data_IF_493427976333
#
_entry.id   IF_493427976333
#
_cell.length_a   1.000
_cell.length_b   1.000
_cell.length_c   1.000
_cell.angle_alpha   90.00
_cell.angle_beta   90.00
_cell.angle_gamma   90.00
#
_symmetry.space_group_name_H-M   'P 1'
#
loop_
_entity.id
_entity.type
_entity.pdbx_description
1 polymer ?
#
# COMPACT_ATOMS: atom_id res chain seq x y z
N UNK A 1 26.71 17.94 -28.70
CA UNK A 1 25.71 17.67 -27.72
C UNK A 1 26.27 16.61 -27.12
N UNK A 2 26.01 16.74 -25.55
CA UNK A 2 26.98 15.96 -24.45
C UNK A 2 25.87 15.49 -23.61
N UNK A 3 24.57 15.38 -23.92
CA UNK A 3 23.33 14.81 -23.06
C UNK A 3 23.36 13.45 -22.71
N UNK A 4 24.00 12.61 -23.26
CA UNK A 4 24.08 11.49 -23.16
C UNK A 4 24.66 10.57 -22.17
N UNK A 5 25.84 11.45 -21.23
CA UNK A 5 26.98 11.20 -20.41
C UNK A 5 26.19 11.59 -18.94
N UNK A 6 25.81 12.59 -19.18
CA UNK A 6 24.90 12.65 -18.05
C UNK A 6 23.41 12.66 -17.32
N UNK A 7 23.03 11.71 -18.56
CA UNK A 7 21.67 10.82 -18.75
C UNK A 7 22.46 9.38 -18.25
N UNK A 8 23.03 8.49 -18.57
CA UNK A 8 23.78 7.88 -17.93
C UNK A 8 24.19 8.02 -16.31
N UNK A 9 24.76 8.29 -16.21
CA UNK A 9 25.60 8.67 -14.55
C UNK A 9 23.81 9.07 -13.84
N UNK A 10 23.27 9.91 -14.00
CA UNK A 10 21.99 10.54 -13.13
C UNK A 10 20.65 8.92 -12.99
N UNK A 11 21.03 8.20 -14.22
CA UNK A 11 20.32 7.32 -14.25
C UNK A 11 20.75 6.07 -13.24
N UNK A 12 22.02 5.90 -13.14
CA UNK A 12 22.65 5.32 -12.20
C UNK A 12 22.38 5.52 -11.11
N UNK A 13 22.63 7.00 -10.73
CA UNK A 13 22.61 7.34 -9.20
C UNK A 13 20.98 7.29 -8.50
N UNK A 14 19.95 7.38 -9.37
CA UNK A 14 18.50 7.61 -8.92
C UNK A 14 18.26 5.66 -8.42
N UNK A 15 19.12 4.63 -9.62
CA UNK A 15 19.04 3.60 -9.31
C UNK A 15 19.41 2.52 -7.59
N UNK A 16 20.55 3.37 -7.45
CA UNK A 16 21.37 3.04 -6.12
C UNK A 16 20.49 4.11 -5.15
N UNK A 17 19.92 5.43 -5.41
CA UNK A 17 19.28 5.87 -3.69
C UNK A 17 17.87 4.89 -3.86
N UNK A 18 17.41 4.15 -5.12
CA UNK A 18 16.34 3.56 -4.74
C UNK A 18 16.32 2.32 -4.08
N UNK A 19 17.54 1.70 -4.27
CA UNK A 19 18.06 0.47 -3.66
C UNK A 19 18.48 0.48 -2.24
N UNK A 20 19.01 1.88 -2.08
CA UNK A 20 19.30 2.11 -0.26
C UNK A 20 18.23 2.63 0.24
N UNK A 21 17.37 3.22 -0.36
CA UNK A 21 16.30 3.48 0.23
C UNK A 21 15.47 2.30 0.85
N UNK A 22 15.36 0.94 -0.39
CA UNK A 22 14.50 -0.49 0.30
C UNK A 22 15.66 -0.80 1.25
N UNK A 23 16.69 -1.11 1.60
CA UNK A 23 17.39 -1.78 1.97
C UNK A 23 17.56 -0.88 3.03
N UNK A 24 16.95 0.50 3.36
CA UNK A 24 17.28 1.35 4.59
C UNK A 24 16.05 1.23 5.45
N UNK A 25 14.79 1.03 4.32
CA UNK A 25 13.52 0.27 4.98
C UNK A 25 13.36 -0.75 5.76
N UNK A 26 14.10 -1.93 5.30
CA UNK A 26 14.16 -3.08 5.78
C UNK A 26 15.17 -3.36 7.08
N UNK A 27 16.37 -2.64 7.25
CA UNK A 27 17.31 -2.29 8.33
C UNK A 27 16.32 -1.50 9.54
N UNK A 28 15.13 -0.64 9.39
CA UNK A 28 14.39 -0.32 10.34
C UNK A 28 13.58 -1.13 10.73
N UNK A 29 13.03 -2.09 9.95
CA UNK A 29 11.81 -2.58 10.25
C UNK A 29 12.54 -3.64 11.19
N UNK A 30 14.26 -4.00 10.80
CA UNK A 30 14.84 -5.33 11.89
C UNK A 30 14.68 -4.19 12.99
N UNK A 31 15.42 -2.82 12.94
CA UNK A 31 16.06 -2.66 14.23
C UNK A 31 14.30 -2.29 15.78
N UNK A 32 13.55 -2.12 14.53
CA UNK A 32 11.82 -2.41 15.48
C UNK A 32 12.13 -3.54 16.49
N UNK A 33 11.77 -4.78 15.69
CA UNK A 33 12.21 -5.48 16.06
C UNK A 33 13.29 -6.05 17.29
N UNK A 34 14.65 -5.31 17.26
CA UNK A 34 15.68 -5.42 17.97
C UNK A 34 15.16 -4.46 19.71
N UNK A 35 14.74 -3.61 19.21
CA UNK A 35 14.01 -2.82 20.03
C UNK A 35 13.25 -3.58 21.09
N UNK A 36 12.48 -3.92 20.70
CA UNK A 36 10.86 -4.09 21.13
C UNK A 36 11.76 -5.57 22.08
N UNK A 37 12.62 -6.69 21.60
CA UNK A 37 13.37 -7.47 22.40
C UNK A 37 14.72 -7.42 23.37
N UNK A 38 14.62 -5.96 23.60
CA UNK A 38 15.17 -5.54 24.59
C UNK A 38 14.70 -5.58 25.88
N UNK A 39 15.58 -6.25 26.94
CA UNK A 39 14.96 -6.22 27.95
C UNK A 39 14.48 -4.97 28.51
N UNK A 40 13.21 -4.92 29.43
CA UNK A 40 12.88 -3.50 29.99
C UNK A 40 13.74 -2.54 31.28
N UNK A 41 14.50 -1.52 31.16
CA UNK A 41 15.00 -0.93 32.20
C UNK A 41 14.34 -0.80 33.27
N UNK A 42 14.76 -1.21 34.41
CA UNK A 42 14.22 -1.15 35.69
C UNK A 42 14.72 -0.45 36.78
N UNK A 43 13.82 0.08 37.57
CA UNK A 43 13.61 1.41 38.50
C UNK A 43 14.83 0.81 40.06
N UNK A 44 15.36 1.52 40.54
CA UNK A 44 15.95 1.08 41.77
C UNK A 44 15.83 0.03 42.50
N UNK A 45 14.09 -0.47 42.74
CA UNK A 45 13.54 -1.08 43.70
C UNK A 45 13.39 -2.69 42.89
N UNK A 46 14.01 -2.73 41.88
CA UNK A 46 14.10 -4.26 40.31
C UNK A 46 12.95 -4.20 39.61
N UNK A 47 11.80 -3.16 39.56
CA UNK A 47 10.37 -3.09 38.76
C UNK A 47 10.71 -2.56 37.52
N UNK A 48 10.10 -3.38 36.60
CA UNK A 48 9.94 -2.69 35.41
C UNK A 48 9.40 -1.30 35.08
N UNK A 49 10.12 -0.23 34.99
CA UNK A 49 10.10 1.00 34.43
C UNK A 49 8.81 1.23 33.45
N UNK A 50 8.05 1.50 33.62
CA UNK A 50 6.54 1.80 32.88
C UNK A 50 6.78 2.21 31.78
N UNK A 51 7.64 3.83 32.18
CA UNK A 51 8.23 4.67 31.02
C UNK A 51 9.15 4.27 29.73
N UNK A 52 9.92 3.03 29.91
CA UNK A 52 10.76 2.68 29.34
C UNK A 52 9.89 1.76 28.61
N UNK A 53 9.24 1.06 29.12
CA UNK A 53 7.98 0.02 28.53
C UNK A 53 7.13 0.88 26.86
N UNK A 54 6.92 1.90 27.46
CA UNK A 54 5.57 3.44 26.51
C UNK A 54 7.07 3.85 25.48
N UNK A 55 7.71 4.04 26.15
CA UNK A 55 8.89 4.54 25.14
C UNK A 55 9.08 3.79 23.81
N UNK A 56 9.94 2.22 24.25
CA UNK A 56 9.82 1.62 22.94
C UNK A 56 8.53 1.27 22.16
N UNK A 57 7.40 1.27 22.68
CA UNK A 57 6.21 0.91 22.28
C UNK A 57 5.63 2.38 20.87
N UNK A 58 6.11 3.35 21.58
CA UNK A 58 6.18 5.05 20.88
C UNK A 58 7.29 4.86 19.61
N UNK A 59 8.19 4.43 20.09
CA UNK A 59 9.03 4.64 18.63
C UNK A 59 8.42 3.41 18.11
N UNK A 60 8.15 1.86 18.16
CA UNK A 60 7.88 1.19 17.41
C UNK A 60 6.77 1.53 16.59
N UNK A 61 5.61 2.28 17.24
CA UNK A 61 4.50 2.62 16.39
C UNK A 61 4.71 3.91 15.46
N UNK A 62 5.80 4.72 16.13
CA UNK A 62 5.78 5.78 14.22
C UNK A 62 6.84 5.16 13.72
N UNK A 63 8.00 4.40 14.19
CA UNK A 63 8.90 3.80 12.50
C UNK A 63 7.68 3.01 11.58
N UNK A 64 6.81 2.09 12.36
CA UNK A 64 5.97 1.34 11.59
C UNK A 64 4.96 2.43 10.67
N UNK A 65 4.55 3.18 11.33
CA UNK A 65 3.83 4.23 10.57
C UNK A 65 4.44 4.71 9.30
N UNK A 66 5.88 5.23 9.84
CA UNK A 66 6.60 5.86 8.55
C UNK A 66 6.87 4.89 7.37
N UNK A 67 7.26 3.35 7.92
CA UNK A 67 6.86 2.33 6.48
C UNK A 67 6.51 1.94 6.07
N UNK A 68 5.15 2.42 6.73
CA UNK A 68 3.66 2.31 5.80
C UNK A 68 3.36 3.29 4.70
N UNK A 69 4.37 4.48 5.11
CA UNK A 69 3.78 5.89 3.96
C UNK A 69 4.96 5.15 3.24
N UNK A 70 6.59 5.14 3.26
CA UNK A 70 7.87 5.15 2.27
C UNK A 70 7.70 3.86 1.81
N UNK A 71 6.82 2.35 2.17
CA UNK A 71 6.70 1.97 1.44
C UNK A 71 5.42 0.89 1.55
N UNK A 72 4.09 1.45 1.28
CA UNK A 72 3.34 0.71 1.56
C UNK A 72 2.81 -0.25 1.03
N UNK A 73 3.74 -0.96 -0.11
CA UNK A 73 3.63 -2.09 -1.31
C UNK A 73 3.82 -3.05 0.05
N UNK A 74 4.90 -2.80 0.86
CA UNK A 74 5.42 -3.98 1.20
C UNK A 74 5.38 -3.76 3.11
N UNK A 75 4.63 -2.69 3.50
CA UNK A 75 4.50 -2.60 5.00
C UNK A 75 3.08 -1.56 5.77
N UNK A 76 2.43 -1.55 4.34
CA UNK A 76 1.19 -1.14 4.31
C UNK A 76 -0.10 -2.31 4.96
N UNK A 77 -1.10 -1.90 5.41
CA UNK A 77 -2.06 -2.55 5.76
C UNK A 77 -3.05 -3.34 4.89
N UNK A 78 -2.78 -4.95 4.96
CA UNK A 78 -3.41 -5.82 4.27
C UNK A 78 -4.83 -6.06 4.77
N UNK A 79 -5.53 -5.27 3.67
CA UNK A 79 -7.33 -5.63 4.19
C UNK A 79 -7.81 -6.45 2.79
N UNK A 80 -8.61 -7.32 3.34
CA UNK A 80 -9.25 -8.17 2.28
C UNK A 80 -10.77 -8.21 2.43
N UNK A 81 -11.39 -6.97 1.90
CA UNK A 81 -12.86 -6.85 2.10
C UNK A 81 -13.44 -7.80 1.41
N UNK A 82 -13.86 -8.82 1.91
CA UNK A 82 -14.79 -10.38 1.64
C UNK A 82 -16.54 -9.47 1.56
N UNK A 83 -17.13 -9.76 0.59
CA UNK A 83 -18.60 -9.15 0.47
C UNK A 83 -19.61 -10.16 1.55
N UNK A 84 -20.02 -9.34 1.73
CA UNK A 84 -21.27 -9.67 3.20
C UNK A 84 -22.30 -10.57 2.62
N UNK A 85 -22.73 -11.47 2.86
CA UNK A 85 -23.43 -12.78 2.17
C UNK A 85 -25.30 -12.54 2.93
N UNK A 86 -25.13 -11.94 3.90
CA UNK A 86 -25.96 -11.45 4.29
C UNK A 86 -27.18 -9.94 3.51
N UNK A 87 -25.48 -9.02 2.97
CA UNK A 87 -25.91 -7.89 1.81
C UNK A 87 -25.28 -7.83 0.34
N UNK A 88 -25.51 -8.99 -0.13
CA UNK A 88 -24.90 -9.12 -1.60
C UNK A 88 -25.15 -7.60 -2.41
N UNK A 89 -23.42 -7.29 -2.78
CA UNK A 89 -24.11 -6.07 -3.83
C UNK A 89 -24.93 -6.02 -4.84
N UNK A 90 -25.80 -5.45 -4.53
CA UNK A 90 -26.67 -5.62 -6.31
C UNK A 90 -26.17 -4.66 -6.80
N UNK A 91 -25.32 -5.47 -8.05
CA UNK A 91 -25.48 -4.84 -9.21
C UNK A 91 -26.48 -4.56 -10.14
N UNK A 92 -27.20 -3.34 -10.13
CA UNK A 92 -28.28 -3.12 -10.92
C UNK A 92 -27.90 -2.26 -12.28
N UNK A 93 -27.68 -3.37 -13.25
CA UNK A 93 -26.84 -3.19 -14.93
C UNK A 93 -28.26 -2.15 -14.83
N UNK A 94 -27.94 -1.09 -15.99
CA UNK A 94 -29.00 -0.59 -16.73
C UNK A 94 -28.72 -1.21 -18.14
N UNK A 95 -29.37 -1.58 -18.72
CA UNK A 95 -29.57 -2.44 -19.55
C UNK A 95 -30.14 -1.55 -21.24
N UNK A 96 -30.67 -0.02 -20.43
CA UNK A 96 -31.44 0.44 -21.89
C UNK A 96 -30.90 1.01 -22.69
N UNK A 97 -28.95 0.59 -23.05
CA UNK A 97 -28.85 0.67 -23.96
C UNK A 97 -28.74 -0.03 -24.93
N UNK A 98 -29.39 -1.54 -24.48
CA UNK A 98 -28.86 -2.70 -25.71
C UNK A 98 -30.64 -2.41 -26.41
N UNK A 99 -31.33 -2.48 -25.40
CA UNK A 99 -32.54 -1.87 -25.97
C UNK A 99 -32.89 -1.13 -27.07
N UNK A 100 -32.24 0.34 -26.69
CA UNK A 100 -32.33 0.58 -27.93
C UNK A 100 -31.44 0.63 -29.25
N UNK A 101 -30.13 -0.31 -28.92
CA UNK A 101 -29.72 -0.92 -29.68
C UNK A 101 -30.23 -1.71 -30.78
N UNK A 102 -31.02 -2.85 -29.85
CA UNK A 102 -32.10 -3.88 -30.51
C UNK A 102 -32.93 -3.35 -31.64
N UNK A 103 -33.52 -2.12 -30.61
CA UNK A 103 -34.81 -1.34 -31.79
C UNK A 103 -34.10 -0.88 -32.89
N UNK A 104 -33.37 -0.08 -32.68
CA UNK A 104 -32.52 0.27 -34.32
C UNK A 104 -31.77 -0.43 -34.99
N UNK A 105 -32.11 -1.66 -34.27
CA UNK A 105 -30.98 -2.52 -35.35
C UNK A 105 -32.71 -3.42 -36.28
N UNK A 106 -33.49 -3.71 -35.67
CA UNK A 106 -34.90 -4.01 -36.37
C UNK A 106 -35.87 -3.19 -36.72
N UNK A 107 -35.69 -1.79 -36.85
CA UNK A 107 -36.04 -0.67 -37.37
C UNK A 107 -35.56 -0.78 -38.54
N UNK A 108 -33.45 -0.94 -38.84
CA UNK A 108 -33.08 -1.04 -39.56
C UNK A 108 -33.22 -1.96 -40.77
N UNK A 109 -33.60 -3.55 -40.23
CA UNK A 109 -34.02 -4.62 -40.83
C UNK A 109 -35.99 -4.20 -41.86
N UNK A 110 -36.26 -3.66 -40.87
CA UNK A 110 -37.64 -3.81 -40.97
C UNK A 110 -37.43 -2.45 -42.71
N UNK A 111 -36.92 -1.52 -42.78
CA UNK A 111 -36.78 -0.70 -44.09
C UNK A 111 -35.92 -1.47 -44.77
N UNK A 112 -35.34 -1.98 -45.03
CA UNK A 112 -34.35 -2.72 -45.96
C UNK A 112 -35.35 -4.25 -46.72
N UNK A 113 -36.58 -4.60 -46.19
CA UNK A 113 -37.25 -4.96 -46.67
C UNK A 113 -38.77 -4.58 -47.66
N UNK A 114 -38.14 -3.40 -47.49
CA UNK A 114 -39.11 -2.90 -48.65
C UNK A 114 -38.81 -2.38 -50.28
#
# INVERSE_FOLDING_TARGET
YQDDVAGAASVGLSAAIARAREIGQDAIAEEIYREMMLEPEREERGRIDPGYVQLIKARADIKLKLLAKWNPKKFGDRVTMTGDAENPMRLQADVSIFDAMLKNLEAKRQLGDK
#
